data_IF_784969073288
#
_entry.id   IF_784969073288
#
_cell.length_a   1.000
_cell.length_b   1.000
_cell.length_c   1.000
_cell.angle_alpha   90.00
_cell.angle_beta   90.00
_cell.angle_gamma   90.00
#
_symmetry.space_group_name_H-M   'P 1'
#
loop_
_entity.id
_entity.type
_entity.pdbx_description
1 polymer ?
#
# COMPACT_ATOMS: atom_id res chain seq x y z
N UNK A 1 14.56 4.99 -0.58
CA UNK A 1 16.01 4.37 -0.23
C UNK A 1 16.37 3.33 -1.19
N UNK A 2 15.66 2.24 -1.20
CA UNK A 2 15.66 1.04 -2.52
C UNK A 2 16.04 1.50 -3.75
N UNK A 3 15.38 2.27 -4.27
CA UNK A 3 15.33 3.23 -5.71
C UNK A 3 16.51 3.96 -5.53
N UNK A 4 17.10 5.28 -4.57
CA UNK A 4 17.76 5.23 -4.34
C UNK A 4 19.58 4.39 -4.18
N UNK A 5 19.06 3.80 -3.77
CA UNK A 5 20.49 2.69 -3.74
C UNK A 5 20.90 2.28 -4.67
N UNK A 6 19.68 1.70 -6.13
CA UNK A 6 19.99 1.50 -7.27
C UNK A 6 20.41 2.79 -8.32
N UNK A 7 19.60 3.82 -7.91
CA UNK A 7 19.96 5.29 -8.73
C UNK A 7 22.07 5.13 -8.17
N UNK A 8 22.43 4.92 -6.93
CA UNK A 8 23.53 5.04 -6.84
C UNK A 8 24.54 4.14 -7.76
N UNK A 9 24.25 3.18 -6.96
CA UNK A 9 24.77 1.42 -7.74
C UNK A 9 25.20 1.61 -9.09
N UNK A 10 23.79 2.58 -9.63
CA UNK A 10 24.52 2.81 -11.46
C UNK A 10 25.41 3.47 -11.61
N UNK A 11 24.91 5.36 -11.16
CA UNK A 11 25.99 6.11 -10.79
C UNK A 11 27.47 5.98 -10.24
N UNK A 12 27.89 5.16 -9.39
CA UNK A 12 28.91 4.47 -9.28
C UNK A 12 29.84 3.46 -10.32
N UNK A 13 28.93 2.91 -11.13
CA UNK A 13 29.36 1.93 -12.21
C UNK A 13 29.21 2.80 -13.16
N UNK A 14 28.68 3.66 -13.67
CA UNK A 14 28.66 5.11 -14.47
C UNK A 14 30.25 5.71 -14.25
N UNK A 15 30.50 5.83 -12.99
CA UNK A 15 31.33 6.89 -12.91
C UNK A 15 32.90 6.29 -12.62
N UNK A 16 32.99 4.65 -12.65
CA UNK A 16 33.62 3.54 -13.03
C UNK A 16 34.27 3.38 -14.32
N UNK A 17 33.17 3.22 -15.01
CA UNK A 17 33.41 3.30 -16.51
C UNK A 17 33.79 4.69 -17.07
N UNK A 18 33.28 5.52 -16.68
CA UNK A 18 34.58 7.30 -17.18
C UNK A 18 35.80 7.27 -16.93
N UNK A 19 35.68 6.49 -15.82
CA UNK A 19 37.11 6.65 -15.36
C UNK A 19 38.08 5.28 -16.36
N UNK A 20 37.54 4.27 -16.16
CA UNK A 20 38.50 3.56 -17.05
C UNK A 20 38.68 4.00 -18.65
N UNK A 21 37.56 3.98 -19.18
CA UNK A 21 37.47 4.91 -20.51
C UNK A 21 38.76 6.01 -20.76
N UNK A 22 38.86 6.37 -19.61
CA UNK A 22 39.47 8.11 -19.71
C UNK A 22 40.92 7.52 -20.37
N UNK A 23 41.51 6.28 -19.86
CA UNK A 23 42.93 5.65 -20.11
C UNK A 23 43.01 5.57 -21.65
N UNK A 24 44.37 6.37 -22.18
CA UNK A 24 44.14 6.43 -23.63
C UNK A 24 44.44 4.72 -24.10
N UNK A 25 44.04 4.68 -25.58
CA UNK A 25 44.62 3.43 -26.12
C UNK A 25 46.11 3.03 -26.58
N UNK A 26 47.00 4.25 -26.72
CA UNK A 26 48.01 4.35 -27.08
C UNK A 26 48.96 5.51 -25.67
N UNK A 27 49.47 4.46 -24.87
CA UNK A 27 49.96 4.71 -23.53
C UNK A 27 51.81 4.94 -23.94
N UNK A 28 52.32 5.80 -24.39
CA UNK A 28 53.08 6.18 -24.53
C UNK A 28 54.02 7.03 -23.50
N UNK A 29 55.18 6.31 -22.95
CA UNK A 29 55.72 6.93 -21.85
C UNK A 29 55.89 8.56 -22.01
N UNK A 30 55.52 9.29 -21.94
CA UNK A 30 55.98 10.75 -21.64
C UNK A 30 57.20 11.46 -20.93
N UNK A 31 57.46 12.38 -20.95
CA UNK A 31 58.99 12.59 -19.80
C UNK A 31 57.94 13.51 -18.60
N UNK A 32 58.64 13.27 -17.87
CA UNK A 32 57.73 13.37 -16.25
C UNK A 32 57.23 15.12 -16.53
N UNK A 33 57.75 15.99 -17.74
CA UNK A 33 57.54 17.76 -17.11
C UNK A 33 56.56 17.90 -17.96
N UNK A 34 56.49 17.07 -19.31
CA UNK A 34 54.93 17.23 -20.39
C UNK A 34 53.73 16.10 -19.43
N UNK A 35 54.11 15.22 -19.05
CA UNK A 35 52.91 14.75 -18.55
C UNK A 35 51.75 15.27 -17.40
N UNK A 36 53.21 15.99 -16.54
CA UNK A 36 52.24 16.65 -15.72
C UNK A 36 51.04 18.31 -15.82
N UNK A 37 51.00 18.23 -17.33
CA UNK A 37 50.61 19.46 -17.81
C UNK A 37 49.00 19.36 -18.12
N UNK A 38 48.53 18.57 -18.98
CA UNK A 38 47.44 17.80 -20.03
C UNK A 38 46.29 17.04 -19.46
N UNK A 39 46.64 16.34 -18.96
CA UNK A 39 45.79 14.74 -18.32
C UNK A 39 45.56 14.63 -17.24
N UNK A 40 46.42 15.58 -15.95
CA UNK A 40 46.08 15.19 -14.27
C UNK A 40 44.90 15.51 -13.93
N UNK A 41 44.90 17.19 -14.60
CA UNK A 41 43.30 17.43 -14.34
C UNK A 41 42.33 17.02 -14.59
N UNK A 42 41.87 16.43 -15.83
CA UNK A 42 40.85 15.39 -16.22
C UNK A 42 40.39 13.99 -15.63
N UNK A 43 41.61 13.49 -15.35
CA UNK A 43 41.60 12.19 -14.55
C UNK A 43 41.20 12.43 -12.82
N UNK A 44 41.85 13.30 -12.34
CA UNK A 44 41.46 13.73 -10.70
C UNK A 44 40.36 13.97 -10.78
N UNK A 45 39.47 15.03 -11.45
CA UNK A 45 37.95 14.82 -11.52
C UNK A 45 37.30 14.01 -11.82
N UNK A 46 37.38 12.89 -12.49
CA UNK A 46 36.92 11.76 -13.10
C UNK A 46 37.32 11.06 -11.78
N UNK A 47 38.59 10.72 -10.71
CA UNK A 47 38.37 10.07 -9.28
C UNK A 47 37.66 10.48 -8.48
N UNK A 48 37.79 11.76 -8.52
CA UNK A 48 36.97 12.80 -7.16
C UNK A 48 35.52 12.48 -7.68
N UNK A 49 34.79 12.14 -8.69
CA UNK A 49 33.37 12.04 -8.79
C UNK A 49 33.03 10.38 -8.68
N UNK A 50 34.08 9.38 -8.79
CA UNK A 50 34.34 8.16 -8.52
C UNK A 50 34.03 7.51 -7.17
N UNK A 51 34.88 8.85 -6.54
CA UNK A 51 34.86 8.72 -5.00
C UNK A 51 33.73 9.24 -3.97
N UNK A 52 33.43 10.44 -4.62
CA UNK A 52 31.74 10.36 -3.96
C UNK A 52 30.85 9.61 -4.12
N UNK A 53 30.93 9.26 -5.52
CA UNK A 53 30.07 8.14 -6.00
C UNK A 53 29.62 6.86 -4.85
N UNK A 54 31.38 6.29 -4.98
CA UNK A 54 31.11 5.26 -3.93
C UNK A 54 31.21 5.56 -2.29
N UNK A 55 31.72 6.62 -1.90
CA UNK A 55 31.28 6.82 -0.40
C UNK A 55 29.62 7.06 -0.21
N UNK A 56 29.03 7.98 -1.42
CA UNK A 56 27.45 7.60 -1.33
C UNK A 56 26.39 6.02 -1.25
N UNK A 57 27.39 5.55 -2.28
CA UNK A 57 26.61 3.91 -1.95
C UNK A 57 27.09 3.20 -0.83
N UNK A 58 28.07 3.41 -0.42
CA UNK A 58 28.29 2.47 0.75
C UNK A 58 27.81 2.85 1.60
N UNK A 59 27.17 4.43 2.51
CA UNK A 59 26.64 4.95 3.00
C UNK A 59 25.06 4.71 3.13
N UNK A 60 24.30 4.64 2.06
CA UNK A 60 22.79 4.11 1.58
C UNK A 60 22.40 2.76 1.76
N UNK A 61 23.99 2.07 1.25
CA UNK A 61 23.96 0.83 1.89
C UNK A 61 23.85 -0.04 3.61
N UNK A 62 24.38 1.29 3.83
CA UNK A 62 24.76 0.66 5.53
C UNK A 62 23.26 1.01 6.07
N UNK A 63 22.86 2.15 5.86
CA UNK A 63 21.52 2.40 6.28
C UNK A 63 20.33 1.46 5.67
N UNK A 64 20.74 1.24 4.61
CA UNK A 64 19.32 -0.31 4.01
C UNK A 64 19.18 -1.44 5.02
N UNK A 65 21.00 -2.09 5.16
CA UNK A 65 21.19 -2.92 6.10
C UNK A 65 20.79 -2.92 7.49
N UNK A 66 20.82 -1.69 7.91
CA UNK A 66 20.60 -1.24 9.64
C UNK A 66 18.57 -1.42 9.75
N UNK A 67 18.56 -0.67 8.51
CA UNK A 67 16.60 -1.07 8.15
C UNK A 67 16.62 -2.23 8.11
N UNK A 68 17.00 -2.97 7.14
CA UNK A 68 16.66 -4.77 6.94
C UNK A 68 17.06 -5.53 8.36
N UNK A 69 17.79 -4.80 9.10
CA UNK A 69 17.92 -6.17 10.60
C UNK A 69 16.73 -4.85 11.75
N UNK A 70 16.62 -3.95 11.66
CA UNK A 70 15.68 -3.35 12.49
C UNK A 70 14.35 -4.26 12.00
N UNK A 71 14.02 -4.54 10.57
CA UNK A 71 12.38 -4.63 10.41
C UNK A 71 12.51 -6.42 10.15
N UNK A 72 13.33 -7.54 10.42
CA UNK A 72 13.48 -8.48 10.03
C UNK A 72 13.14 -9.19 8.67
N UNK A 73 13.46 -8.27 7.94
CA UNK A 73 13.52 -8.59 6.51
C UNK A 73 14.25 -9.18 6.07
N UNK A 74 14.48 -10.51 5.05
CA UNK A 74 15.07 -10.90 4.67
C UNK A 74 15.56 -10.80 2.90
N UNK A 75 17.22 -9.88 2.67
CA UNK A 75 16.96 -9.52 1.33
C UNK A 75 16.80 -10.71 0.78
N UNK A 76 16.00 -10.92 -0.71
CA UNK A 76 15.76 -11.91 -1.43
C UNK A 76 17.68 -11.88 -2.30
N UNK A 77 17.80 -13.33 -1.96
CA UNK A 77 18.92 -13.55 -2.93
C UNK A 77 18.64 -14.02 -4.17
N UNK A 78 19.18 -14.05 -5.14
CA UNK A 78 19.10 -14.74 -6.19
C UNK A 78 18.51 -16.66 -6.48
N UNK A 79 19.27 -17.23 -5.14
CA UNK A 79 19.27 -18.65 -4.67
C UNK A 79 17.83 -18.87 -4.17
N UNK A 80 17.00 -17.60 -3.54
CA UNK A 80 15.98 -17.98 -2.74
C UNK A 80 14.61 -18.34 -3.45
N UNK A 81 13.73 -19.61 -2.88
CA UNK A 81 12.55 -19.66 -4.12
C UNK A 81 11.68 -18.85 -4.12
N UNK A 82 11.19 -17.49 -3.74
CA UNK A 82 10.80 -16.44 -3.82
C UNK A 82 10.89 -15.82 -4.77
N UNK A 83 12.67 -15.53 -4.98
CA UNK A 83 13.04 -14.46 -5.94
C UNK A 83 12.96 -15.59 -7.33
N UNK A 84 12.95 -16.64 -7.67
CA UNK A 84 12.86 -17.30 -8.83
C UNK A 84 11.72 -17.66 -9.09
N UNK A 85 10.45 -17.88 -8.15
CA UNK A 85 9.15 -17.49 -8.98
C UNK A 85 8.72 -16.16 -9.15
N UNK A 86 8.92 -15.34 -8.76
CA UNK A 86 8.59 -13.91 -9.30
C UNK A 86 9.39 -13.76 -10.10
N UNK A 87 10.23 -13.96 -10.84
CA UNK A 87 11.19 -14.20 -12.21
C UNK A 87 10.37 -15.10 -13.11
N UNK A 88 9.65 -15.64 -12.98
CA UNK A 88 9.26 -16.30 -13.68
C UNK A 88 7.96 -16.12 -14.00
N UNK A 89 6.93 -15.51 -12.74
CA UNK A 89 6.26 -14.70 -12.74
C UNK A 89 6.19 -13.56 -14.08
N UNK A 90 7.61 -12.60 -13.91
CA UNK A 90 7.37 -11.30 -14.47
C UNK A 90 7.89 -11.64 -16.01
N UNK A 91 8.26 -12.97 -16.14
CA UNK A 91 8.55 -13.12 -17.69
C UNK A 91 7.56 -13.56 -18.52
N UNK A 92 6.44 -14.42 -17.90
CA UNK A 92 5.05 -15.02 -17.88
C UNK A 92 4.15 -13.86 -18.26
N UNK A 93 4.14 -12.72 -17.14
CA UNK A 93 3.39 -11.85 -17.56
C UNK A 93 2.83 -10.92 -18.74
N UNK A 94 3.90 -10.88 -19.87
CA UNK A 94 3.74 -10.23 -20.76
C UNK A 94 2.97 -10.96 -21.46
N UNK A 95 2.97 -12.53 -21.82
CA UNK A 95 2.17 -13.22 -22.53
C UNK A 95 0.67 -13.53 -21.66
N UNK A 96 0.13 -14.09 -20.62
CA UNK A 96 -0.56 -13.86 -20.33
C UNK A 96 -1.29 -12.20 -20.09
N UNK A 97 -1.12 -11.19 -20.48
CA UNK A 97 -1.55 -9.59 -20.61
C UNK A 97 -1.79 -10.04 -22.45
N UNK A 98 -1.19 -10.22 -23.38
CA UNK A 98 -1.39 -10.64 -24.51
C UNK A 98 -2.83 -11.73 -24.56
N UNK A 99 -2.68 -12.65 -23.81
CA UNK A 99 -3.76 -13.89 -23.75
C UNK A 99 -4.82 -13.11 -23.06
N UNK A 100 -5.12 -12.46 -22.22
CA UNK A 100 -6.41 -11.53 -21.42
C UNK A 100 -6.90 -10.65 -22.93
N UNK A 101 -5.77 -10.01 -23.39
CA UNK A 101 -6.48 -9.02 -24.13
C UNK A 101 -7.11 -9.67 -25.31
N UNK A 102 -6.90 -10.79 -25.96
CA UNK A 102 -7.29 -11.52 -27.02
C UNK A 102 -8.79 -12.04 -26.50
N UNK A 103 -8.44 -12.65 -25.63
CA UNK A 103 -10.15 -13.09 -24.47
C UNK A 103 -11.12 -12.26 -24.49
N UNK A 104 -10.65 -11.31 -24.38
CA UNK A 104 -11.78 -9.87 -24.29
C UNK A 104 -12.08 -9.18 -25.68
N UNK A 105 -10.99 -9.53 -26.77
CA UNK A 105 -11.74 -9.16 -28.17
C UNK A 105 -12.52 -10.25 -28.07
N UNK A 106 -12.29 -11.70 -28.19
CA UNK A 106 -13.15 -13.00 -28.46
C UNK A 106 -14.31 -12.69 -27.87
N UNK A 107 -13.91 -12.54 -26.49
CA UNK A 107 -15.94 -11.97 -26.12
C UNK A 107 -16.41 -10.87 -26.53
N UNK A 108 -15.78 -10.03 -26.48
CA UNK A 108 -16.32 -8.62 -27.48
C UNK A 108 -17.27 -9.10 -28.90
N UNK A 109 -16.04 -9.58 -29.19
CA UNK A 109 -16.80 -10.29 -30.31
C UNK A 109 -18.22 -11.32 -30.80
N UNK A 110 -17.69 -12.01 -29.82
CA UNK A 110 -19.58 -12.82 -29.61
C UNK A 110 -20.23 -12.38 -29.09
N UNK A 111 -20.36 -11.03 -28.22
CA UNK A 111 -21.39 -10.68 -27.64
C UNK A 111 -21.86 -9.74 -28.90
N UNK A 112 -20.94 -8.96 -29.84
CA UNK A 112 -21.73 -8.08 -31.06
C UNK A 112 -22.20 -8.90 -31.92
N UNK A 113 -21.40 -10.27 -32.12
CA UNK A 113 -22.13 -11.44 -33.08
C UNK A 113 -23.57 -11.62 -33.00
N UNK A 114 -23.33 -11.94 -31.38
CA UNK A 114 -25.51 -11.91 -30.48
C UNK A 114 -26.07 -11.11 -30.82
N UNK A 115 -25.20 -9.90 -30.42
CA UNK A 115 -26.41 -8.69 -30.38
C UNK A 115 -26.77 -8.63 -32.15
N UNK A 116 -25.78 -8.69 -32.81
CA UNK A 116 -26.22 -8.70 -34.43
C UNK A 116 -27.68 -10.04 -34.83
N UNK A 117 -27.09 -10.97 -34.47
CA UNK A 117 -28.29 -11.47 -34.73
C UNK A 117 -29.52 -11.39 -34.09
N UNK A 118 -29.36 -11.19 -32.79
CA UNK A 118 -30.45 -10.53 -32.21
C UNK A 118 -31.15 -9.34 -32.34
N UNK A 119 -30.39 -8.60 -33.60
CA UNK A 119 -31.25 -7.33 -34.20
C UNK A 119 -31.64 -7.84 -35.37
N UNK A 120 -31.55 -8.73 -36.02
CA UNK A 120 -31.91 -9.78 -37.37
C UNK A 120 -33.23 -10.49 -36.83
N UNK A 121 -33.58 -10.99 -35.60
CA UNK A 121 -34.93 -11.46 -34.91
C UNK A 121 -35.82 -10.63 -34.85
N UNK A 122 -35.21 -9.51 -34.13
CA UNK A 122 -36.10 -8.09 -33.34
C UNK A 122 -36.21 -6.68 -34.54
N UNK A 123 -35.65 -6.99 -35.78
CA UNK A 123 -36.44 -6.34 -36.12
C UNK A 123 -37.85 -5.93 -37.05
N UNK A 124 -38.20 -6.69 -36.07
CA UNK A 124 -40.16 -6.53 -36.17
C UNK A 124 -40.97 -5.48 -34.73
N UNK A 125 -39.85 -5.34 -33.96
CA UNK A 125 -40.50 -4.85 -32.44
C UNK A 125 -39.22 -3.64 -32.18
N UNK A 126 -39.49 -2.11 -33.15
CA UNK A 126 -39.50 -0.69 -32.81
C UNK A 126 -38.56 -0.51 -31.58
N UNK A 127 -37.63 -0.83 -30.45
CA UNK A 127 -36.92 -0.80 -29.35
C UNK A 127 -36.86 0.80 -29.14
N UNK A 128 -37.03 1.84 -30.51
CA UNK A 128 -37.07 3.22 -30.29
C UNK A 128 -38.33 3.29 -30.13
N UNK A 129 -39.38 3.06 -29.70
CA UNK A 129 -40.98 3.04 -29.25
C UNK A 129 -40.89 2.81 -27.91
N UNK A 130 -39.90 2.66 -27.30
CA UNK A 130 -40.12 1.93 -25.88
C UNK A 130 -39.52 3.39 -24.86
N UNK A 131 -40.09 3.62 -23.86
CA UNK A 131 -39.93 5.24 -23.71
C UNK A 131 -38.77 5.19 -22.56
N UNK A 132 -38.11 4.03 -22.00
CA UNK A 132 -36.59 4.24 -22.00
C UNK A 132 -35.31 4.08 -23.07
N UNK A 133 -35.98 4.29 -24.19
CA UNK A 133 -35.33 4.51 -25.48
C UNK A 133 -34.55 6.29 -25.70
N UNK A 134 -35.82 6.81 -24.83
CA UNK A 134 -35.90 8.43 -24.87
C UNK A 134 -35.03 9.19 -24.44
N UNK A 135 -34.08 10.04 -25.06
CA UNK A 135 -33.61 10.95 -24.53
C UNK A 135 -33.82 11.74 -22.89
N UNK A 136 -34.75 12.01 -23.09
CA UNK A 136 -35.58 12.70 -21.89
C UNK A 136 -35.60 11.70 -20.56
N UNK A 137 -35.84 10.43 -20.92
CA UNK A 137 -35.85 9.39 -20.09
C UNK A 137 -34.31 9.09 -19.10
N UNK A 138 -33.73 8.68 -20.11
CA UNK A 138 -32.10 8.60 -19.95
C UNK A 138 -32.04 9.63 -18.92
N UNK A 139 -32.34 10.64 -19.49
CA UNK A 139 -30.98 11.83 -18.43
C UNK A 139 -32.07 11.97 -17.01
N UNK A 140 -33.27 11.76 -17.12
CA UNK A 140 -34.35 11.69 -15.89
C UNK A 140 -34.17 10.47 -14.42
N UNK A 141 -33.13 9.66 -15.68
CA UNK A 141 -32.81 8.02 -15.30
C UNK A 141 -31.36 8.49 -14.45
N UNK A 142 -30.53 8.83 -15.35
CA UNK A 142 -29.33 9.57 -14.57
C UNK A 142 -29.47 10.09 -13.32
N UNK A 143 -30.59 11.60 -13.65
CA UNK A 143 -30.50 12.37 -12.18
C UNK A 143 -31.09 11.56 -11.05
N UNK A 144 -32.42 10.89 -11.12
CA UNK A 144 -32.40 10.11 -10.25
C UNK A 144 -31.34 9.40 -9.47
N UNK A 145 -31.05 8.53 -10.37
CA UNK A 145 -29.91 7.91 -10.13
C UNK A 145 -28.57 8.78 -9.04
N UNK A 146 -28.22 10.17 -9.44
CA UNK A 146 -27.46 10.83 -8.80
C UNK A 146 -28.07 11.41 -7.06
N UNK A 147 -29.09 11.88 -7.31
CA UNK A 147 -30.10 12.14 -6.35
C UNK A 147 -30.25 10.88 -5.34
N UNK A 148 -30.26 9.70 -5.48
CA UNK A 148 -29.90 8.39 -4.58
C UNK A 148 -28.94 8.19 -3.97
N UNK A 149 -27.94 8.29 -4.59
CA UNK A 149 -26.73 8.54 -4.58
C UNK A 149 -25.92 9.62 -3.59
N UNK A 150 -26.41 10.55 -3.52
CA UNK A 150 -26.19 11.80 -3.03
C UNK A 150 -26.86 11.83 -1.48
N UNK A 151 -28.12 11.32 -1.55
CA UNK A 151 -28.87 10.77 -0.52
C UNK A 151 -28.16 9.51 0.59
N UNK A 152 -27.64 8.75 -0.08
CA UNK A 152 -26.79 7.63 0.25
C UNK A 152 -25.44 8.20 1.01
N UNK A 153 -24.76 8.92 0.21
CA UNK A 153 -23.42 9.14 0.35
C UNK A 153 -23.59 10.75 1.99
N UNK A 154 -24.89 11.09 1.99
CA UNK A 154 -24.99 12.31 3.15
C UNK A 154 -25.39 11.35 4.14
N UNK A 155 -25.99 10.24 4.31
CA UNK A 155 -26.22 8.97 5.46
C UNK A 155 -24.64 8.48 5.74
N UNK A 156 -23.94 8.06 4.74
CA UNK A 156 -22.77 7.71 5.43
C UNK A 156 -21.74 8.84 6.01
N UNK A 157 -21.51 10.00 5.10
CA UNK A 157 -21.25 10.94 5.65
C UNK A 157 -21.63 11.22 7.48
N UNK A 158 -23.01 11.35 7.47
CA UNK A 158 -22.99 11.56 8.91
C UNK A 158 -21.84 10.58 9.77
N UNK A 159 -22.23 9.20 9.29
CA UNK A 159 -21.03 7.85 10.62
C UNK A 159 -20.24 8.33 10.57
N UNK A 160 -19.28 8.68 9.50
CA UNK A 160 -18.01 8.72 9.31
C UNK A 160 -17.18 10.02 10.01
N UNK A 161 -18.33 11.31 9.99
CA UNK A 161 -17.97 12.50 10.75
C UNK A 161 -18.41 12.05 12.27
N UNK A 162 -19.10 10.76 12.99
CA UNK A 162 -19.49 10.65 14.67
C UNK A 162 -17.79 9.89 14.58
N UNK A 163 -17.69 9.02 13.71
CA UNK A 163 -16.48 8.21 13.85
C UNK A 163 -15.00 8.84 13.97
N UNK A 164 -15.04 9.83 13.14
CA UNK A 164 -13.76 10.88 13.04
C UNK A 164 -13.85 11.85 14.38
N UNK A 165 -15.25 12.26 14.83
CA UNK A 165 -15.18 12.56 16.69
C UNK A 165 -14.60 11.78 16.85
N UNK A 166 -15.29 10.47 17.31
CA UNK A 166 -14.79 9.62 18.25
C UNK A 166 -13.29 9.59 18.42
N UNK A 167 -12.59 8.84 16.98
CA UNK A 167 -11.22 8.39 16.31
C UNK A 167 -10.07 9.81 16.69
N UNK A 168 -10.81 11.23 16.74
CA UNK A 168 -9.76 12.27 17.36
C UNK A 168 -9.62 12.29 19.10
N UNK A 169 -10.28 11.95 19.53
CA UNK A 169 -10.72 11.54 21.13
C UNK A 169 -10.12 10.88 21.29
N UNK A 170 -10.21 9.15 21.12
CA UNK A 170 -9.63 8.10 21.39
C UNK A 170 -7.62 8.69 21.01
N UNK A 171 -7.54 9.31 20.11
CA UNK A 171 -5.92 9.47 19.89
C UNK A 171 -5.51 10.59 20.63
N UNK A 172 -6.17 11.23 20.77
CA UNK A 172 -5.70 12.12 22.09
C UNK A 172 -5.79 11.90 23.56
N UNK A 173 -6.29 10.88 24.09
CA UNK A 173 -6.61 10.00 24.93
C UNK A 173 -5.45 8.93 24.83
N UNK A 174 -4.61 8.78 23.94
CA UNK A 174 -3.54 7.85 23.63
C UNK A 174 -2.18 8.75 23.66
N UNK A 175 -2.06 9.57 22.92
CA UNK A 175 -1.35 10.83 23.31
C UNK A 175 -1.14 11.35 24.39
N UNK A 176 -2.02 11.42 25.05
CA UNK A 176 -1.77 11.82 26.81
C UNK A 176 -0.95 10.48 27.61
N UNK A 177 -1.69 9.29 26.97
CA UNK A 177 -1.02 8.14 27.96
C UNK A 177 0.57 8.20 27.56
N UNK A 178 0.91 7.85 26.07
CA UNK A 178 2.32 7.59 25.88
C UNK A 178 2.86 8.81 26.58
N UNK A 179 2.58 10.18 26.30
CA UNK A 179 3.03 11.23 26.78
C UNK A 179 3.46 11.52 28.55
N UNK A 180 2.51 10.77 28.78
CA UNK A 180 2.98 10.16 30.59
C UNK A 180 3.60 9.22 30.97
N UNK A 181 3.72 8.10 29.87
CA UNK A 181 4.93 6.76 29.61
C UNK A 181 5.91 7.52 29.94
N UNK A 182 5.95 8.55 27.95
CA UNK A 182 7.86 8.86 28.29
C UNK A 182 8.50 9.94 29.32
N UNK A 183 7.48 10.26 29.87
CA UNK A 183 8.16 11.54 30.91
C UNK A 183 8.61 10.72 32.18
N UNK A 184 7.71 9.60 32.32
CA UNK A 184 7.66 8.48 33.61
C UNK A 184 9.25 7.77 33.41
N UNK A 185 9.38 7.46 32.10
CA UNK A 185 11.03 6.80 31.84
C UNK A 185 11.96 7.65 31.42
N UNK A 186 11.58 8.95 31.69
CA UNK A 186 13.03 10.15 30.78
C UNK A 186 13.11 9.93 29.49
N UNK A 187 12.18 9.14 28.51
CA UNK A 187 13.15 8.79 27.86
C UNK A 187 13.74 10.15 26.60
N UNK A 188 14.93 9.92 26.12
CA UNK A 188 14.97 10.81 24.96
C UNK A 188 14.41 11.41 23.46
N UNK A 189 13.21 10.52 23.54
CA UNK A 189 12.40 10.61 22.39
C UNK A 189 11.15 11.50 22.53
N UNK A 190 11.09 11.85 23.89
CA UNK A 190 9.56 12.87 24.47
C UNK A 190 9.38 14.06 23.83
N UNK A 191 10.85 14.90 23.39
CA UNK A 191 10.53 16.03 22.69
C UNK A 191 10.26 15.69 21.32
N UNK A 192 10.58 14.50 20.34
CA UNK A 192 10.20 14.55 19.39
C UNK A 192 8.67 13.86 19.10
N UNK A 193 8.47 12.98 20.41
CA UNK A 193 6.94 12.81 19.99
C UNK A 193 5.94 14.13 20.61
N UNK A 194 6.43 15.12 21.88
CA UNK A 194 5.47 16.48 21.81
C UNK A 194 5.82 16.85 20.90
N UNK A 195 6.25 17.36 20.11
CA UNK A 195 6.48 18.03 18.75
C UNK A 195 5.77 17.64 17.74
N UNK A 196 5.63 16.02 17.54
CA UNK A 196 4.68 15.51 16.47
C UNK A 196 2.74 15.50 17.21
N UNK A 197 2.84 15.07 18.32
CA UNK A 197 1.29 15.52 19.21
C UNK A 197 0.67 16.90 19.39
N UNK A 198 1.89 17.86 19.39
CA UNK A 198 1.10 19.37 18.98
C UNK A 198 0.77 19.74 17.82
N UNK A 199 1.50 19.46 16.76
CA UNK A 199 0.95 19.08 15.27
C UNK A 199 0.15 19.02 15.14
N UNK A 200 0.11 17.25 15.50
CA UNK A 200 -1.54 16.55 15.45
C UNK A 200 -2.81 17.21 16.03
N UNK A 201 -2.28 17.57 17.13
CA UNK A 201 -3.76 18.45 17.67
C UNK A 201 -4.13 19.95 17.15
N UNK A 202 -3.23 20.23 16.44
CA UNK A 202 -3.38 21.63 15.95
C UNK A 202 -4.09 21.41 14.84
N UNK A 203 -4.08 20.39 14.04
CA UNK A 203 -4.84 19.99 12.67
C UNK A 203 -6.22 19.31 13.47
N UNK A 204 -6.23 18.33 14.24
CA UNK A 204 -7.37 18.18 15.00
C UNK A 204 -8.52 19.32 15.75
N UNK A 205 -7.56 19.86 15.82
CA UNK A 205 -8.79 21.31 16.27
C UNK A 205 -9.55 22.04 15.57
N UNK A 206 -9.12 22.50 14.37
CA UNK A 206 -9.58 22.44 13.07
C UNK A 206 -10.42 21.78 12.37
N UNK A 207 -10.08 20.27 12.57
CA UNK A 207 -11.39 19.16 12.20
C UNK A 207 -12.49 19.35 12.86
N UNK A 208 -12.47 19.36 14.64
CA UNK A 208 -13.46 19.34 15.46
C UNK A 208 -14.31 20.91 15.11
N UNK A 209 -13.49 21.68 14.61
CA UNK A 209 -14.48 23.13 14.39
C UNK A 209 -15.08 23.19 13.03
N UNK A 210 -14.28 22.55 11.96
CA UNK A 210 -15.49 22.11 10.52
C UNK A 210 -16.60 20.97 10.81
N UNK A 211 -16.20 20.18 11.68
CA UNK A 211 -17.37 18.89 12.78
C UNK A 211 -18.20 19.69 13.36
N UNK A 212 -17.71 20.80 13.88
CA UNK A 212 -18.86 22.09 15.24
C UNK A 212 -19.82 22.44 13.75
N UNK A 213 -19.22 23.25 12.87
CA UNK A 213 -20.40 23.61 11.98
C UNK A 213 -21.07 22.99 11.08
N UNK A 214 -20.57 21.47 10.81
CA UNK A 214 -21.34 20.56 9.99
C UNK A 214 -22.45 19.85 10.66
N UNK A 215 -22.24 19.56 12.13
CA UNK A 215 -23.07 19.29 12.98
C UNK A 215 -24.32 21.05 13.32
N UNK A 216 -24.25 22.04 12.96
CA UNK A 216 -25.13 23.15 13.10
C UNK A 216 -25.87 23.57 11.84
N UNK A 217 -25.40 22.76 10.61
CA UNK A 217 -26.00 22.69 9.48
C UNK A 217 -27.63 22.73 9.50
N UNK A 218 -28.48 23.54 9.11
CA UNK A 218 -30.08 23.48 8.89
C UNK A 218 -30.43 22.24 7.73
N UNK A 219 -30.35 21.05 8.57
CA UNK A 219 -30.75 19.76 7.16
C UNK A 219 -29.56 18.31 7.79
N UNK A 220 -28.98 18.89 9.05
CA UNK A 220 -28.45 17.49 9.50
C UNK A 220 -29.05 16.83 10.59
N UNK A 221 -29.12 15.11 10.34
CA UNK A 221 -30.01 14.37 10.87
C UNK A 221 -29.33 13.52 11.69
N UNK A 222 -27.87 13.47 11.73
CA UNK A 222 -26.93 12.34 12.64
C UNK A 222 -26.88 12.74 14.47
N UNK A 223 -26.23 12.28 15.19
CA UNK A 223 -26.16 12.28 16.22
C UNK A 223 -24.38 12.88 16.45
N UNK A 224 -24.65 14.26 17.01
CA UNK A 224 -23.43 14.64 17.35
C UNK A 224 -22.79 14.50 17.95
N UNK A 225 -22.78 13.82 18.87
CA UNK A 225 -22.22 13.42 19.76
C UNK A 225 -20.95 12.26 19.76
N UNK A 226 -19.88 12.35 20.18
CA UNK A 226 -19.27 10.71 19.87
C UNK A 226 -19.70 9.45 20.24
N UNK A 227 -18.77 8.72 19.63
CA UNK A 227 -19.79 7.32 20.09
C UNK A 227 -19.14 6.87 21.22
N UNK A 228 -19.22 5.36 21.72
CA UNK A 228 -19.00 5.18 22.62
C UNK A 228 -18.23 3.87 22.32
N UNK A 229 -16.85 3.33 22.53
CA UNK A 229 -16.33 2.27 22.43
C UNK A 229 -17.18 1.14 22.39
N UNK A 230 -17.18 0.28 21.29
CA UNK A 230 -17.85 -1.23 21.35
C UNK A 230 -16.60 -1.88 21.43
N UNK A 231 -16.00 -1.97 23.24
CA UNK A 231 -15.11 -2.89 23.60
C UNK A 231 -14.07 -2.85 23.09
N UNK A 232 -13.04 -3.24 24.18
CA UNK A 232 -10.63 -2.62 23.78
C UNK A 232 -10.48 -4.15 22.90
N UNK A 233 -11.63 -4.28 21.85
CA UNK A 233 -10.81 -5.18 20.71
C UNK A 233 -9.75 -5.46 19.79
N UNK A 234 -9.24 -3.57 19.62
CA UNK A 234 -7.74 -3.45 19.56
C UNK A 234 -6.91 -3.01 19.99
N UNK A 235 -6.61 -3.17 21.14
CA UNK A 235 -5.23 -3.16 21.84
C UNK A 235 -4.51 -4.39 22.86
N UNK A 236 -3.84 -5.00 21.44
CA UNK A 236 -3.20 -5.80 21.34
C UNK A 236 -1.81 -5.50 20.81
N UNK A 237 -0.68 -4.64 21.47
CA UNK A 237 0.90 -4.94 21.08
C UNK A 237 1.16 -3.98 21.79
N UNK A 238 1.51 -4.06 23.16
CA UNK A 238 2.75 -3.44 24.24
C UNK A 238 1.99 -3.91 25.29
N UNK A 239 2.57 -5.14 25.71
CA UNK A 239 2.55 -5.99 27.13
C UNK A 239 4.21 -5.99 27.35
N UNK A 240 4.96 -4.70 27.74
CA UNK A 240 6.28 -4.92 28.06
C UNK A 240 6.29 -5.77 29.43
N UNK A 241 7.00 -6.80 29.76
CA UNK A 241 7.05 -7.89 31.16
C UNK A 241 7.73 -6.84 31.86
N UNK A 242 7.52 -6.23 32.74
CA UNK A 242 8.86 -5.45 34.08
C UNK A 242 9.38 -5.96 34.63
N UNK A 243 10.79 -6.09 34.90
CA UNK A 243 11.55 -7.04 35.66
C UNK A 243 11.51 -6.84 37.10
N UNK A 244 11.04 -7.68 38.11
CA UNK A 244 11.54 -7.46 39.83
C UNK A 244 12.39 -9.10 39.81
N UNK A 245 13.48 -8.93 40.15
CA UNK A 245 14.22 -9.54 40.95
C UNK A 245 13.35 -9.32 42.43
N UNK A 246 13.81 -10.09 43.43
CA UNK A 246 14.76 -11.35 43.80
C UNK A 246 13.98 -12.22 44.80
N UNK A 247 13.95 -13.86 44.58
CA UNK A 247 14.46 -14.23 46.01
C UNK A 247 14.57 -15.84 45.47
N UNK A 248 15.53 -16.51 46.18
CA UNK A 248 16.11 -17.90 45.86
C UNK A 248 15.72 -19.06 46.62
N UNK A 249 16.38 -20.18 45.42
CA UNK A 249 16.94 -21.73 45.74
C UNK A 249 15.46 -21.95 46.48
N UNK A 250 15.07 -23.52 45.50
CA UNK A 250 15.74 -24.82 46.03
C UNK A 250 15.19 -26.01 44.62
N UNK A 251 16.05 -26.77 44.33
CA UNK A 251 15.85 -28.07 43.85
C UNK A 251 15.45 -28.56 42.70
N UNK A 252 15.23 -29.61 42.09
CA UNK A 252 14.55 -30.08 41.04
C UNK A 252 14.00 -31.29 41.18
N UNK A 253 13.44 -31.96 40.12
CA UNK A 253 13.43 -32.89 39.65
C UNK A 253 13.33 -33.51 38.31
N UNK A 254 14.13 -34.26 37.56
CA UNK A 254 13.72 -35.02 36.12
C UNK A 254 12.93 -34.48 34.80
N UNK A 255 13.64 -34.53 34.26
CA UNK A 255 13.68 -35.60 32.88
C UNK A 255 12.28 -36.74 32.03
N UNK A 256 12.00 -35.71 31.15
CA UNK A 256 11.69 -36.68 30.09
C UNK A 256 11.47 -35.85 29.07
N UNK A 257 12.16 -36.19 27.84
CA UNK A 257 12.01 -36.19 26.51
C UNK A 257 12.54 -37.04 25.33
N UNK A 258 11.94 -37.44 24.18
CA UNK A 258 10.85 -37.76 23.67
C UNK A 258 11.05 -38.98 23.15
N UNK A 259 10.00 -39.66 21.91
CA UNK A 259 10.20 -38.95 20.67
C UNK A 259 8.65 -38.40 19.86
N UNK A 260 8.97 -37.56 18.49
CA UNK A 260 8.53 -37.78 17.28
C UNK A 260 7.23 -37.88 17.10
N UNK A 261 6.89 -37.09 15.87
CA UNK A 261 6.13 -37.51 14.90
C UNK A 261 4.45 -37.25 15.13
N UNK A 262 3.39 -36.47 14.42
CA UNK A 262 3.43 -36.01 12.98
C UNK A 262 2.71 -34.61 12.70
N UNK A 263 2.63 -33.68 12.33
CA UNK A 263 2.44 -33.78 10.84
C UNK A 263 1.40 -32.67 10.55
N UNK A 264 1.21 -31.42 9.64
CA UNK A 264 0.31 -31.21 8.97
C UNK A 264 -1.11 -30.70 9.11
N UNK A 265 -1.05 -29.34 9.60
CA UNK A 265 -2.65 -28.46 9.14
C UNK A 265 -2.26 -27.49 9.05
N UNK A 266 -1.46 -27.10 7.52
CA UNK A 266 -1.23 -25.59 6.80
C UNK A 266 -2.53 -25.45 6.01
N UNK A 267 -4.06 -25.00 6.62
CA UNK A 267 -5.14 -24.25 6.10
C UNK A 267 -4.94 -23.92 4.26
N UNK A 268 -4.81 -24.54 3.60
CA UNK A 268 -4.97 -23.73 2.17
C UNK A 268 -6.06 -23.37 2.14
N UNK A 269 -5.86 -22.01 1.24
CA UNK A 269 -6.94 -21.31 1.00
C UNK A 269 -7.24 -21.36 -0.40
N UNK A 270 -8.47 -22.35 -0.38
CA UNK A 270 -9.09 -22.51 -1.72
C UNK A 270 -9.51 -21.69 -2.48
N UNK A 271 -9.90 -21.89 -3.89
CA UNK A 271 -10.87 -20.29 -4.48
C UNK A 271 -11.61 -19.88 -4.06
N UNK A 272 -11.73 -18.78 -3.43
CA UNK A 272 -13.42 -18.10 -3.44
C UNK A 272 -14.54 -18.66 -4.02
N UNK A 273 -15.45 -19.28 -3.04
CA UNK A 273 -16.23 -19.82 -3.88
C UNK A 273 -18.24 -18.81 -3.69
N UNK A 274 -17.10 -17.47 -3.92
CA UNK A 274 -18.32 -16.51 -3.53
C UNK A 274 -19.05 -16.04 -4.89
N UNK A 275 -18.62 -16.51 -6.21
CA UNK A 275 -19.22 -16.30 -7.46
C UNK A 275 -20.18 -16.82 -8.04
N UNK A 276 -21.03 -17.46 -6.98
CA UNK A 276 -22.23 -18.48 -7.90
C UNK A 276 -23.48 -17.91 -7.34
N UNK A 277 -23.33 -16.85 -6.34
CA UNK A 277 -24.45 -16.78 -5.76
C UNK A 277 -25.23 -15.42 -6.11
N UNK A 278 -24.21 -14.60 -6.89
CA UNK A 278 -24.46 -13.38 -7.65
C UNK A 278 -25.25 -13.60 -8.90
N UNK A 279 -25.09 -14.58 -9.54
CA UNK A 279 -25.97 -14.68 -10.61
C UNK A 279 -26.96 -15.31 -10.30
N UNK A 280 -27.34 -16.05 -9.32
CA UNK A 280 -28.99 -16.44 -8.93
C UNK A 280 -29.50 -15.01 -8.86
N UNK A 281 -29.25 -13.99 -7.98
CA UNK A 281 -29.30 -12.47 -7.96
C UNK A 281 -30.01 -11.73 -8.97
N UNK A 282 -29.43 -11.97 -10.29
CA UNK A 282 -29.47 -11.45 -11.18
C UNK A 282 -30.88 -11.95 -12.13
N UNK A 283 -30.58 -13.36 -12.02
CA UNK A 283 -31.87 -14.20 -12.72
C UNK A 283 -33.54 -13.57 -12.32
N UNK A 284 -33.44 -13.51 -10.77
CA UNK A 284 -34.25 -13.15 -10.09
C UNK A 284 -34.62 -11.09 -10.34
N UNK A 285 -33.78 -10.64 -10.40
CA UNK A 285 -34.05 -9.15 -10.85
C UNK A 285 -34.30 -9.29 -12.49
N UNK A 286 -34.12 -10.49 -13.52
CA UNK A 286 -34.73 -10.33 -14.74
C UNK A 286 -36.03 -10.78 -15.00
N UNK A 287 -36.39 -11.82 -14.18
CA UNK A 287 -37.73 -12.17 -14.09
C UNK A 287 -38.91 -11.27 -13.56
N UNK A 288 -37.86 -10.00 -12.75
CA UNK A 288 -39.16 -9.37 -12.28
C UNK A 288 -39.30 -8.03 -13.12
N UNK A 289 -38.85 -7.81 -14.15
CA UNK A 289 -38.60 -6.45 -15.16
C UNK A 289 -39.01 -7.19 -16.41
N UNK A 290 -39.66 -8.47 -16.30
CA UNK A 290 -40.61 -8.89 -17.56
C UNK A 290 -42.25 -9.38 -17.51
N UNK A 291 -42.60 -8.58 -15.93
CA UNK A 291 -43.73 -9.51 -15.43
C UNK A 291 -44.49 -8.25 -15.25
N UNK A 292 -43.70 -6.67 -16.05
CA UNK A 292 -44.87 -5.44 -16.06
C UNK A 292 -45.03 -4.90 -17.12
#
# INVERSE_FOLDING_TARGET
MLQDLNAADIACGNANALFFQSVPSDYQYASPEEAAKVDNSQTLNLETKRRHAKERYDRLLLEVMEMELRMGIQRWQPSHPRYQSTLKYISQRKYHQALNKVYRLVVLRLFELHKLNLSQTESRTDLTTRQWSATANREFVKLRRRISRAKEEITRCEVEARRLHTAILDEDRHFKQVLAQLRLSQDIILVAVQDFVSRRLQINTRVLADLKQLFSLEGFTGDPTPGQPVSPIFRESSHIPQPSAEDSHSDPPALDHPPDDDGDEIGVIGPDEGAQEDLGRLEELFNVLELS
#
